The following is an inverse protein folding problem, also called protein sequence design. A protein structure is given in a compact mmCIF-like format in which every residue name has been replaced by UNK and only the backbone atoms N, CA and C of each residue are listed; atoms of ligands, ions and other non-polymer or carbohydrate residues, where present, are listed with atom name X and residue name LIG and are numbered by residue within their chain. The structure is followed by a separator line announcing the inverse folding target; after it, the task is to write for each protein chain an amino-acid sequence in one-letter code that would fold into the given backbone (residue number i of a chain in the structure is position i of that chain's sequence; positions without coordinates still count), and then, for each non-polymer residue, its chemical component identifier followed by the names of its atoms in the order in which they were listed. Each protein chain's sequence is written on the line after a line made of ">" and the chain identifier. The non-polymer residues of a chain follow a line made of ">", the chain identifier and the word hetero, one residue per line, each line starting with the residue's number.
data_IF_462094440151
#
_entry.id   IF_462094440151
#
_cell.length_a   1.000
_cell.length_b   1.000
_cell.length_c   1.000
_cell.angle_alpha   90.00
_cell.angle_beta   90.00
_cell.angle_gamma   90.00
#
_symmetry.space_group_name_H-M   'P 1'
#
loop_
_entity.id
_entity.type
_entity.pdbx_description
1 polymer ?
#
# COMPACT_ATOMS: atom_id res chain seq x y z
N UNK A 1 -6.27 -0.41 -7.06
CA UNK A 1 -4.71 -1.40 -6.79
C UNK A 1 -4.95 -3.45 -6.99
N UNK A 2 -3.89 -3.35 -7.36
CA UNK A 2 -4.02 -5.14 -7.50
C UNK A 2 -2.22 -5.67 -6.72
N UNK A 3 -2.91 -6.93 -6.07
CA UNK A 3 -1.49 -7.76 -5.51
C UNK A 3 -1.60 -7.48 -3.62
N UNK A 4 -0.81 -8.15 -3.08
CA UNK A 4 -0.69 -8.59 -1.66
C UNK A 4 -0.99 -7.57 -1.12
N UNK A 5 -0.45 -6.04 -1.70
CA UNK A 5 -0.47 -5.37 -1.03
C UNK A 5 -1.51 -4.41 -1.19
N UNK A 6 -2.47 -4.34 -2.18
CA UNK A 6 -2.99 -3.59 -2.38
C UNK A 6 -4.62 -3.01 -0.93
N UNK A 7 -4.61 -3.78 -0.71
CA UNK A 7 -5.70 -3.83 0.99
C UNK A 7 -5.27 -2.71 1.68
N UNK A 8 -3.89 -2.20 2.08
CA UNK A 8 -3.63 -1.44 2.71
C UNK A 8 -2.56 -0.11 2.16
N UNK A 9 -2.74 0.07 0.54
CA UNK A 9 -1.94 0.59 -0.17
C UNK A 9 -3.12 1.35 -0.86
N UNK A 10 -2.49 3.08 -0.70
CA UNK A 10 -3.71 4.03 -1.12
C UNK A 10 -3.11 5.00 -2.05
N UNK A 11 -3.62 5.55 -3.15
CA UNK A 11 -3.11 6.26 -4.01
C UNK A 11 -4.05 7.39 -4.40
N UNK A 12 -3.57 8.91 -4.45
CA UNK A 12 -4.00 9.99 -4.13
C UNK A 12 -3.33 11.10 -5.12
N UNK A 13 -3.94 12.00 -6.05
CA UNK A 13 -5.56 11.12 -6.83
C UNK A 13 -5.33 10.19 -7.63
N UNK A 14 -6.18 9.17 -7.83
CA UNK A 14 -6.05 8.01 -8.39
C UNK A 14 -6.43 8.32 -9.92
N UNK A 15 -7.34 9.55 -9.96
CA UNK A 15 -7.16 10.39 -11.43
C UNK A 15 -7.14 11.74 -11.31
N UNK A 16 -5.92 12.09 -12.30
CA UNK A 16 -5.24 13.30 -12.71
C UNK A 16 -5.34 13.51 -13.73
N UNK A 17 -5.69 14.99 -14.25
CA UNK A 17 -6.36 15.66 -15.20
C UNK A 17 -4.76 16.31 -15.29
N UNK A 18 -4.26 15.89 -16.58
CA UNK A 18 -3.15 16.75 -17.22
C UNK A 18 -3.21 17.36 -18.09
N UNK A 19 -2.69 18.91 -19.23
CA UNK A 19 -2.85 19.47 -20.11
C UNK A 19 -1.39 19.65 -20.68
N UNK A 20 -1.27 19.63 -21.91
CA UNK A 20 0.01 19.34 -22.65
C UNK A 20 1.19 20.10 -21.70
N UNK A 21 2.13 19.72 -21.62
CA UNK A 21 3.39 19.98 -21.16
C UNK A 21 3.33 20.09 -19.42
N UNK A 22 2.11 20.25 -18.30
CA UNK A 22 2.00 19.44 -17.41
C UNK A 22 2.44 18.59 -16.74
N UNK A 23 3.37 18.29 -15.68
CA UNK A 23 4.00 17.34 -14.98
C UNK A 23 2.82 17.04 -13.83
N UNK A 24 2.33 16.10 -13.34
CA UNK A 24 1.15 15.88 -12.07
C UNK A 24 2.15 14.71 -11.60
N UNK A 25 2.05 14.87 -10.46
CA UNK A 25 2.32 14.01 -8.99
C UNK A 25 1.28 13.62 -8.71
N UNK A 26 1.29 11.86 -7.90
CA UNK A 26 0.29 10.95 -7.36
C UNK A 26 1.62 10.73 -6.08
N UNK A 27 0.64 10.71 -4.93
CA UNK A 27 0.87 10.16 -3.77
C UNK A 27 0.73 8.96 -3.85
N UNK A 28 1.46 7.85 -3.08
CA UNK A 28 0.87 6.29 -2.82
C UNK A 28 1.49 6.36 -1.36
N UNK A 29 0.89 5.93 -0.63
CA UNK A 29 0.63 5.76 0.91
C UNK A 29 0.19 4.46 0.75
N UNK A 30 1.79 3.95 2.12
CA UNK A 30 1.47 2.31 2.03
C UNK A 30 1.06 2.48 3.72
N UNK A 31 0.17 1.67 4.14
CA UNK A 31 -0.23 1.14 5.55
C UNK A 31 0.00 0.51 6.25
N UNK A 32 0.56 -0.63 6.16
CA UNK A 32 0.43 -2.22 6.14
C UNK A 32 -0.25 -2.38 7.95
N UNK A 33 -1.05 -2.86 7.57
CA UNK A 33 -1.63 -3.71 9.36
C UNK A 33 -0.89 -3.75 10.13
N UNK A 34 -1.07 -3.81 11.49
CA UNK A 34 0.10 -4.96 12.36
C UNK A 34 -0.26 -5.95 12.71
N UNK A 35 -0.25 -6.85 12.00
CA UNK A 35 -1.39 -8.23 11.21
C UNK A 35 -0.44 -8.98 10.60
N UNK A 36 -0.36 -10.31 10.67
CA UNK A 36 0.44 -11.18 10.12
C UNK A 36 -0.18 -11.15 7.75
N UNK A 37 -1.13 -10.08 7.69
CA UNK A 37 -1.70 -9.78 6.85
C UNK A 37 -0.90 -9.01 5.79
N UNK A 38 -0.05 -8.40 6.59
CA UNK A 38 1.51 -7.24 5.55
C UNK A 38 2.26 -8.33 5.88
N UNK A 39 3.05 -9.32 4.53
CA UNK A 39 3.52 -10.01 4.66
C UNK A 39 5.37 -9.39 4.73
N UNK A 40 5.84 -10.01 6.05
CA UNK A 40 7.40 -9.07 6.12
C UNK A 40 8.33 -9.20 5.32
N UNK A 41 9.06 -8.50 4.74
CA UNK A 41 10.19 -8.88 3.19
C UNK A 41 9.96 -8.08 1.79
N UNK A 42 10.70 -8.57 1.17
CA UNK A 42 10.36 -7.75 -0.08
C UNK A 42 8.97 -8.03 -0.69
N UNK A 43 8.06 -6.96 -1.31
CA UNK A 43 7.16 -6.72 -1.73
C UNK A 43 6.96 -6.07 -3.05
N UNK A 44 7.02 -6.80 -3.99
CA UNK A 44 6.88 -6.18 -5.91
C UNK A 44 6.10 -5.06 -5.62
N UNK A 45 5.85 -4.26 -6.15
CA UNK A 45 4.50 -3.51 -6.51
C UNK A 45 4.93 -2.88 -7.82
N UNK A 46 3.47 -2.73 -8.69
CA UNK A 46 3.70 -1.82 -9.99
C UNK A 46 2.73 -0.98 -9.99
N UNK A 47 3.05 0.19 -10.56
CA UNK A 47 2.14 1.49 -10.63
C UNK A 47 1.42 1.77 -12.13
N UNK A 48 0.76 1.19 -12.55
CA UNK A 48 0.04 1.34 -13.86
C UNK A 48 -0.40 2.57 -14.25
N UNK A 49 0.41 3.46 -15.18
CA UNK A 49 -0.33 4.73 -15.31
C UNK A 49 -0.74 4.79 -16.86
N UNK A 50 -2.03 5.14 -17.30
CA UNK A 50 -2.40 4.88 -18.40
C UNK A 50 -3.02 6.25 -18.78
N UNK A 51 -2.46 6.54 -20.31
CA UNK A 51 -2.56 8.17 -20.38
C UNK A 51 -3.92 8.00 -21.23
N UNK A 52 -4.97 8.88 -21.01
CA UNK A 52 -6.58 9.41 -22.06
C UNK A 52 -5.75 9.74 -23.03
N UNK A 53 -5.12 10.26 -23.77
CA UNK A 53 -5.07 10.41 -24.79
C UNK A 53 -4.22 9.78 -25.77
N UNK A 54 -3.25 9.00 -25.04
CA UNK A 54 -2.44 7.86 -25.88
C UNK A 54 -2.52 6.66 -25.06
N UNK A 55 -3.53 5.63 -25.05
CA UNK A 55 -3.44 4.78 -24.46
C UNK A 55 -2.66 3.49 -24.47
N UNK A 56 -2.17 3.62 -25.85
CA UNK A 56 -0.51 2.92 -26.04
C UNK A 56 0.72 3.27 -25.27
N UNK A 57 1.10 4.58 -24.94
CA UNK A 57 1.80 5.16 -24.05
C UNK A 57 1.40 5.13 -22.31
N UNK A 58 1.27 3.43 -22.15
CA UNK A 58 1.02 3.09 -21.38
C UNK A 58 2.62 2.82 -20.64
N UNK A 59 2.40 3.98 -19.19
CA UNK A 59 3.94 3.16 -18.16
C UNK A 59 3.59 2.40 -17.00
N UNK A 60 4.45 1.83 -16.94
CA UNK A 60 4.32 0.94 -15.69
C UNK A 60 5.73 1.25 -14.80
N UNK A 61 5.95 1.89 -13.85
CA UNK A 61 6.90 2.01 -12.76
C UNK A 61 6.49 1.14 -12.10
N UNK A 62 7.65 0.70 -11.56
CA UNK A 62 8.01 -1.30 -10.85
C UNK A 62 8.75 -0.67 -9.89
N UNK A 63 8.51 -1.19 -8.50
CA UNK A 63 9.04 -1.06 -7.44
C UNK A 63 9.83 -2.22 -6.30
N UNK A 64 10.57 -1.80 -5.43
CA UNK A 64 10.06 -3.02 -3.87
C UNK A 64 10.21 -2.51 -2.94
N UNK A 65 8.58 -2.76 -2.47
CA UNK A 65 8.27 -2.13 -1.07
C UNK A 65 8.89 -3.43 -0.03
N UNK A 66 10.09 -2.61 1.11
CA UNK A 66 10.61 -3.92 2.05
C UNK A 66 9.61 -3.62 2.98
N UNK A 67 8.61 -4.31 3.31
CA UNK A 67 7.80 -4.28 4.92
C UNK A 67 8.86 -4.55 6.04
N UNK A 68 9.65 -3.73 6.87
CA UNK A 68 9.89 -4.27 7.67
C UNK A 68 8.72 -5.01 8.86
N UNK A 69 9.34 -6.19 9.26
CA UNK A 69 8.82 -6.94 10.80
C UNK A 69 8.82 -6.32 11.63
N UNK A 70 7.37 -6.42 12.16
CA UNK A 70 6.41 -6.02 13.09
C UNK A 70 6.05 -6.86 14.25
N UNK A 71 6.38 -6.86 15.77
CA UNK A 71 6.16 -7.43 16.64
C UNK A 71 5.39 -6.58 17.79
N UNK A 72 3.75 -7.09 18.02
CA UNK A 72 3.58 -7.01 18.80
C UNK A 72 2.42 -7.55 19.78
N UNK A 73 3.43 -7.50 21.02
CA UNK A 73 3.15 -8.24 22.57
C UNK A 73 1.60 -7.51 23.02
N UNK A 74 0.85 -8.61 22.84
CA UNK A 74 -0.41 -8.52 23.39
C UNK A 74 -0.51 -8.86 24.98
N UNK A 75 -0.36 -8.21 25.83
CA UNK A 75 -0.56 -8.97 27.22
C UNK A 75 -1.81 -8.66 27.43
N UNK A 76 -2.37 -10.02 27.39
CA UNK A 76 -3.91 -10.23 27.98
C UNK A 76 -4.25 -10.42 29.22
N UNK A 77 -4.77 -9.27 30.02
CA UNK A 77 -4.87 -9.11 31.74
C UNK A 77 -6.43 -10.04 31.89
N UNK A 78 -6.23 -11.08 32.17
CA UNK A 78 -7.50 -12.34 32.54
C UNK A 78 -7.59 -11.91 34.86
N UNK A 79 -8.45 -11.45 34.47
CA UNK A 79 -8.75 -11.35 35.77
C UNK A 79 -8.98 -13.06 37.34
N UNK A 80 -7.80 -12.70 37.64
CA UNK A 80 -7.63 -13.69 38.97
C UNK A 80 -9.74 -14.01 39.27
N UNK A 81 -10.05 -14.88 38.93
CA UNK A 81 -11.38 -15.35 39.72
C UNK A 81 -11.11 -15.81 41.04
N UNK A 82 -11.07 -14.39 42.16
CA UNK A 82 -11.32 -15.33 43.52
C UNK A 82 -12.40 -15.39 44.51
N UNK A 83 -12.28 -16.51 44.28
CA UNK A 83 -13.39 -17.17 45.03
C UNK A 83 -12.97 -17.34 46.40
N UNK A 84 -13.93 -16.38 47.10
CA UNK A 84 -14.13 -16.64 48.46
C UNK A 84 -15.60 -16.31 49.02
#
# INVERSE_FOLDING_TARGET
>A
PVGDIAPWTTVEPQTLRLYPGTTGTVELTFAPPRTPDAIAGPNPYAVRITPTEHPEAVTVPEGNLTITPFTEVRAELVPPTVKG
#
